data_IF_964903222384
#
_entry.id   IF_964903222384
#
_cell.length_a   1.000
_cell.length_b   1.000
_cell.length_c   1.000
_cell.angle_alpha   90.00
_cell.angle_beta   90.00
_cell.angle_gamma   90.00
#
_symmetry.space_group_name_H-M   'P 1'
#
loop_
_entity.id
_entity.type
_entity.pdbx_description
1 polymer ?
#
# COMPACT_ATOMS: atom_id res chain seq x y z
N UNK A 1 20.53 -23.17 13.67
CA UNK A 1 20.32 -21.95 14.35
C UNK A 1 19.33 -20.55 13.82
N UNK A 2 19.12 -19.63 14.47
CA UNK A 2 17.49 -18.31 14.00
C UNK A 2 18.92 -17.44 13.69
N UNK A 3 18.39 -16.94 12.96
CA UNK A 3 19.00 -15.84 11.71
C UNK A 3 18.78 -14.72 12.49
N UNK A 4 19.82 -13.59 12.28
CA UNK A 4 19.18 -12.39 12.63
C UNK A 4 18.16 -11.51 11.74
N UNK A 5 17.29 -11.30 12.92
CA UNK A 5 16.03 -10.43 11.92
C UNK A 5 16.75 -8.60 12.09
N UNK A 6 16.54 -8.07 10.73
CA UNK A 6 16.66 -6.71 10.42
C UNK A 6 15.43 -5.91 11.42
N UNK A 7 16.06 -4.95 12.00
CA UNK A 7 15.10 -4.80 13.22
C UNK A 7 15.50 -2.51 12.31
N UNK A 8 14.70 -1.96 12.36
CA UNK A 8 14.70 -0.51 12.11
C UNK A 8 14.84 0.37 13.86
N UNK A 9 15.62 0.99 13.63
CA UNK A 9 15.93 1.77 14.86
C UNK A 9 15.44 3.29 14.94
N UNK A 10 15.23 3.93 15.90
CA UNK A 10 14.93 5.34 16.28
C UNK A 10 15.25 5.65 17.42
N UNK A 11 15.37 7.01 17.43
CA UNK A 11 15.41 7.79 18.74
C UNK A 11 14.60 8.42 19.01
N UNK A 12 13.90 9.31 19.97
CA UNK A 12 12.75 10.14 19.86
C UNK A 12 11.77 9.77 19.37
N UNK A 13 11.54 9.06 18.45
CA UNK A 13 10.73 8.84 17.30
C UNK A 13 11.18 9.28 16.07
N UNK A 14 12.59 9.61 15.57
CA UNK A 14 12.91 9.78 14.35
C UNK A 14 13.98 8.72 14.17
N UNK A 15 13.65 8.09 12.84
CA UNK A 15 14.30 6.81 12.27
C UNK A 15 15.97 7.31 12.17
N UNK A 16 16.94 6.39 12.49
CA UNK A 16 18.14 6.70 12.05
C UNK A 16 18.84 5.12 11.29
N UNK A 17 18.42 4.28 11.78
CA UNK A 17 18.85 3.07 10.61
C UNK A 17 18.15 2.14 10.78
N UNK A 18 19.17 1.29 10.31
CA UNK A 18 18.86 -0.48 10.71
C UNK A 18 19.99 -1.26 11.14
N UNK A 19 19.49 -2.12 11.98
CA UNK A 19 20.35 -3.19 12.83
C UNK A 19 20.14 -4.50 12.77
N UNK A 20 20.48 -5.00 12.71
CA UNK A 20 20.46 -6.84 12.61
C UNK A 20 20.59 -7.48 14.07
N UNK A 21 19.47 -7.88 14.60
CA UNK A 21 19.30 -8.46 15.85
C UNK A 21 19.00 -9.76 16.07
N UNK A 22 19.04 -10.58 17.20
CA UNK A 22 17.71 -11.44 17.88
C UNK A 22 16.85 -10.80 18.90
N UNK A 23 16.61 -9.72 19.11
CA UNK A 23 15.45 -8.75 19.65
C UNK A 23 15.37 -7.39 19.29
N UNK A 24 14.60 -6.42 20.11
CA UNK A 24 14.99 -5.39 19.57
C UNK A 24 15.75 -4.63 20.53
N UNK A 25 15.90 -5.27 21.69
CA UNK A 25 17.23 -4.69 22.51
C UNK A 25 18.09 -5.01 22.09
N UNK A 26 18.34 -6.22 21.92
CA UNK A 26 19.71 -6.71 20.95
C UNK A 26 20.16 -5.80 19.76
N UNK A 27 19.33 -5.75 19.02
CA UNK A 27 19.32 -4.46 17.72
C UNK A 27 19.63 -3.03 17.76
N UNK A 28 19.33 -2.88 18.99
CA UNK A 28 19.59 -1.32 19.66
C UNK A 28 20.82 -0.85 20.31
N UNK A 29 21.24 -2.32 21.13
CA UNK A 29 22.28 -1.97 21.92
C UNK A 29 23.69 -2.33 20.37
N UNK A 30 23.37 -3.42 19.70
CA UNK A 30 24.28 -3.00 18.54
C UNK A 30 25.03 -1.88 17.89
N UNK A 31 23.83 -1.19 17.44
CA UNK A 31 23.78 0.03 17.02
C UNK A 31 23.80 1.10 17.86
N UNK A 32 24.26 1.39 19.12
CA UNK A 32 24.61 2.11 20.00
C UNK A 32 26.43 1.66 19.80
N UNK A 33 26.54 0.67 20.08
CA UNK A 33 28.13 0.45 19.62
C UNK A 33 28.87 0.70 18.63
N UNK A 34 28.36 0.20 17.61
CA UNK A 34 28.02 0.49 16.09
C UNK A 34 28.34 2.22 16.12
N UNK A 35 27.76 2.92 16.26
CA UNK A 35 27.63 4.58 16.74
C UNK A 35 29.02 5.05 17.81
N UNK A 36 29.21 4.53 18.15
CA UNK A 36 30.20 4.03 19.22
C UNK A 36 29.57 5.27 20.49
N UNK A 37 29.13 4.61 20.87
CA UNK A 37 27.60 4.81 22.28
C UNK A 37 28.10 3.53 23.56
N UNK A 38 29.32 2.92 23.36
CA UNK A 38 29.10 1.72 23.68
C UNK A 38 29.42 1.93 25.58
N UNK A 39 30.20 2.95 25.57
CA UNK A 39 29.73 3.75 27.01
C UNK A 39 28.70 4.47 28.06
N UNK A 40 27.65 4.28 27.15
CA UNK A 40 26.67 4.97 27.38
C UNK A 40 25.56 3.77 27.37
N UNK A 41 26.03 2.59 26.81
CA UNK A 41 24.78 1.48 27.42
C UNK A 41 24.41 1.05 28.51
N UNK A 42 24.88 1.53 30.01
CA UNK A 42 25.07 1.54 30.98
C UNK A 42 23.64 2.60 31.56
N UNK A 43 23.50 3.74 31.13
CA UNK A 43 23.06 4.77 31.00
C UNK A 43 21.28 4.54 30.73
N UNK A 44 20.44 4.41 31.91
CA UNK A 44 19.18 3.77 31.18
C UNK A 44 18.21 5.11 30.57
N UNK A 45 18.62 6.35 31.08
CA UNK A 45 18.23 7.39 30.54
C UNK A 45 18.32 7.77 28.97
N UNK A 46 19.49 7.73 28.64
CA UNK A 46 20.15 7.67 27.28
C UNK A 46 19.68 6.42 26.74
N UNK A 47 19.41 5.03 27.15
CA UNK A 47 19.26 4.13 26.01
C UNK A 47 17.92 4.28 26.08
N UNK A 48 17.09 4.70 26.82
CA UNK A 48 15.16 4.67 26.93
C UNK A 48 14.86 5.89 25.71
N UNK A 49 15.60 6.40 25.40
CA UNK A 49 15.43 7.65 23.98
C UNK A 49 15.56 6.74 22.56
N UNK A 50 16.08 5.64 22.59
CA UNK A 50 16.16 4.52 21.72
C UNK A 50 15.08 3.48 21.13
N UNK A 51 14.53 3.16 20.19
CA UNK A 51 13.24 2.34 20.28
C UNK A 51 13.83 1.27 18.83
N UNK A 52 12.90 -0.01 19.11
CA UNK A 52 12.76 -0.52 17.25
C UNK A 52 11.84 -1.29 17.42
N UNK A 53 11.55 -1.78 15.83
CA UNK A 53 10.79 -2.39 15.50
C UNK A 53 11.13 -3.48 14.68
N UNK A 54 10.35 -4.58 14.13
CA UNK A 54 11.10 -5.31 12.82
C UNK A 54 10.68 -4.68 11.90
N UNK A 55 12.22 -4.56 10.75
CA UNK A 55 12.37 -3.43 9.76
C UNK A 55 10.64 -4.80 8.73
N UNK A 56 10.06 -4.06 7.96
CA UNK A 56 9.11 -4.68 7.26
C UNK A 56 9.68 -4.55 5.69
N UNK A 57 10.32 -6.25 4.89
CA UNK A 57 10.77 -6.68 3.85
C UNK A 57 12.11 -6.16 3.80
N UNK A 58 12.94 -6.05 4.74
CA UNK A 58 14.26 -5.98 4.70
C UNK A 58 14.42 -4.81 4.20
N UNK A 59 13.64 -3.47 4.14
CA UNK A 59 13.62 -2.00 3.02
C UNK A 59 14.05 -1.11 4.27
N UNK A 60 15.00 -0.85 3.78
CA UNK A 60 15.25 1.07 4.54
C UNK A 60 13.99 2.11 4.71
N UNK A 61 13.79 2.32 5.80
CA UNK A 61 13.46 3.17 6.22
C UNK A 61 14.07 4.67 5.50
N UNK A 62 13.49 5.45 4.50
CA UNK A 62 14.02 7.05 4.44
C UNK A 62 13.22 7.96 5.49
N UNK A 63 13.96 8.86 6.11
CA UNK A 63 13.85 9.49 6.99
C UNK A 63 12.27 10.08 6.63
N UNK A 64 11.11 9.45 7.85
CA UNK A 64 9.99 10.17 7.75
C UNK A 64 10.36 11.66 8.56
N UNK A 65 10.37 12.41 7.56
CA UNK A 65 9.97 14.13 8.10
C UNK A 65 8.72 14.16 9.24
N UNK A 66 9.03 14.97 10.07
CA UNK A 66 7.31 15.14 11.07
C UNK A 66 6.27 15.21 10.12
N UNK A 67 6.12 15.23 9.03
CA UNK A 67 4.08 15.28 8.51
C UNK A 67 3.14 13.77 8.74
N UNK A 68 4.05 12.94 9.45
CA UNK A 68 3.80 11.70 8.71
C UNK A 68 2.47 11.36 10.18
N UNK A 69 2.52 12.22 11.10
CA UNK A 69 1.26 12.58 11.94
C UNK A 69 -0.04 12.90 11.18
N UNK A 70 -0.01 13.34 10.40
CA UNK A 70 -1.42 13.51 9.79
C UNK A 70 -1.54 11.97 8.80
N UNK A 71 -0.29 11.58 8.19
CA UNK A 71 -1.07 10.03 7.39
C UNK A 71 -1.45 9.27 8.09
N UNK A 72 -1.32 8.78 9.74
CA UNK A 72 -2.31 8.03 10.44
C UNK A 72 -3.17 8.79 10.99
N UNK A 73 -3.38 9.97 10.98
CA UNK A 73 -4.38 10.47 11.19
C UNK A 73 -5.61 10.58 9.82
N UNK A 74 -5.30 10.38 8.52
CA UNK A 74 -5.48 9.99 7.18
C UNK A 74 -6.29 8.62 6.99
N UNK A 75 -5.32 7.60 7.86
CA UNK A 75 -5.67 6.27 8.10
C UNK A 75 -7.30 6.47 8.80
N UNK A 76 -7.55 7.14 9.75
CA UNK A 76 -8.80 7.27 10.57
C UNK A 76 -9.94 7.01 9.37
N UNK A 77 -10.02 7.50 7.94
CA UNK A 77 -10.90 7.37 7.12
C UNK A 77 -10.66 6.18 6.61
N UNK A 78 -11.47 5.24 6.72
CA UNK A 78 -12.08 4.06 6.00
C UNK A 78 -11.95 4.16 4.30
N UNK A 79 -11.09 4.03 3.87
CA UNK A 79 -11.08 3.79 2.12
C UNK A 79 -12.42 3.26 1.59
N UNK A 80 -13.47 4.39 0.90
CA UNK A 80 -14.62 4.20 0.78
C UNK A 80 -14.35 3.35 -0.69
N UNK A 81 -14.27 2.52 -0.94
CA UNK A 81 -14.52 1.91 -2.13
C UNK A 81 -15.11 2.40 -3.32
N UNK A 82 -16.69 2.35 -3.22
CA UNK A 82 -17.55 2.93 -3.77
C UNK A 82 -17.40 4.23 -4.30
N UNK A 83 -16.95 5.44 -3.16
CA UNK A 83 -16.92 6.70 -3.61
C UNK A 83 -15.25 6.68 -4.15
N UNK A 84 -14.52 5.99 -3.90
CA UNK A 84 -13.21 6.09 -5.46
C UNK A 84 -13.84 5.66 -6.73
N UNK A 85 -14.39 4.36 -6.63
CA UNK A 85 -14.55 3.87 -7.94
C UNK A 85 -15.85 5.09 -8.72
N UNK A 86 -16.69 5.20 -7.90
CA UNK A 86 -17.39 6.71 -8.90
C UNK A 86 -16.54 7.51 -9.28
N UNK A 87 -15.93 8.25 -8.87
CA UNK A 87 -14.79 9.41 -8.89
C UNK A 87 -13.98 9.14 -10.25
N UNK A 88 -13.31 7.88 -10.16
CA UNK A 88 -12.00 7.64 -11.13
C UNK A 88 -12.06 6.29 -11.99
N UNK A 89 -13.64 5.61 -12.24
CA UNK A 89 -14.00 4.86 -13.08
C UNK A 89 -14.58 5.62 -13.72
N UNK A 90 -14.45 6.19 -15.39
CA UNK A 90 -15.01 6.56 -16.17
C UNK A 90 -16.48 5.74 -16.57
N UNK A 91 -16.54 4.92 -16.46
CA UNK A 91 -17.86 3.99 -16.93
C UNK A 91 -18.99 4.01 -15.77
N UNK A 92 -18.60 4.35 -14.87
CA UNK A 92 -19.08 3.78 -13.04
C UNK A 92 -20.77 3.58 -13.62
N UNK A 93 -21.69 4.66 -14.23
CA UNK A 93 -23.10 4.21 -14.10
C UNK A 93 -23.35 3.54 -15.61
N UNK A 94 -22.48 3.10 -15.91
CA UNK A 94 -23.16 2.27 -17.38
C UNK A 94 -22.24 1.43 -17.41
N UNK A 95 -21.97 0.58 -16.36
CA UNK A 95 -20.44 -0.68 -16.61
C UNK A 95 -21.44 -1.80 -15.94
N UNK A 96 -21.43 -2.98 -16.56
CA UNK A 96 -22.16 -3.97 -15.87
C UNK A 96 -21.50 -4.89 -14.78
N UNK A 97 -19.97 -4.36 -15.04
CA UNK A 97 -19.27 -4.79 -14.16
C UNK A 97 -19.41 -4.19 -12.36
N UNK A 98 -19.76 -2.85 -12.60
CA UNK A 98 -19.74 -2.23 -11.47
C UNK A 98 -21.26 -2.77 -10.74
N UNK A 99 -22.21 -2.82 -11.71
CA UNK A 99 -23.60 -3.73 -11.28
C UNK A 99 -22.90 -5.14 -10.87
N UNK A 100 -22.66 -5.62 -11.23
CA UNK A 100 -22.27 -7.37 -10.90
C UNK A 100 -21.15 -7.13 -9.78
N UNK A 101 -20.16 -6.57 -9.45
CA UNK A 101 -19.56 -5.76 -8.29
C UNK A 101 -20.56 -5.85 -7.12
N UNK A 102 -21.76 -4.72 -7.24
CA UNK A 102 -22.34 -4.34 -5.93
C UNK A 102 -23.58 -5.01 -5.86
N UNK A 103 -23.53 -6.15 -6.71
CA UNK A 103 -24.67 -7.27 -6.30
C UNK A 103 -23.71 -8.49 -5.41
N UNK A 104 -22.27 -8.69 -6.23
CA UNK A 104 -22.12 -9.51 -5.46
C UNK A 104 -21.53 -9.36 -3.89
N UNK A 105 -21.53 -8.23 -3.56
CA UNK A 105 -20.54 -7.30 -2.50
C UNK A 105 -22.19 -7.44 -2.02
N UNK A 106 -23.42 -7.47 -1.70
CA UNK A 106 -24.44 -7.34 -0.92
C UNK A 106 -24.62 -8.82 -0.52
N UNK A 107 -24.70 -9.91 -1.77
CA UNK A 107 -24.45 -11.02 -1.30
C UNK A 107 -23.53 -11.61 -0.47
N UNK A 108 -22.06 -11.37 -0.25
CA UNK A 108 -21.22 -11.57 0.47
C UNK A 108 -21.43 -10.79 2.18
N UNK A 109 -22.13 -10.11 2.06
CA UNK A 109 -22.30 -8.90 3.41
C UNK A 109 -23.45 -9.36 4.04
N UNK A 110 -24.30 -10.55 3.45
CA UNK A 110 -25.60 -10.80 4.10
C UNK A 110 -27.05 -9.62 3.42
N UNK A 111 -26.44 -9.42 2.27
CA UNK A 111 -27.98 -8.30 2.15
C UNK A 111 -28.49 -8.89 1.52
N UNK A 112 -29.33 -8.02 1.46
CA UNK A 112 -30.70 -8.87 0.45
C UNK A 112 -30.29 -8.26 -1.04
N UNK A 113 -30.60 -9.10 -1.79
CA UNK A 113 -30.98 -8.84 -3.57
C UNK A 113 -32.18 -9.50 -4.12
N UNK A 114 -32.62 -9.06 -5.54
CA UNK A 114 -33.63 -9.70 -5.76
C UNK A 114 -33.75 -11.30 -6.25
N UNK A 115 -34.31 -11.72 -6.54
CA UNK A 115 -34.58 -13.18 -7.28
C UNK A 115 -33.64 -13.75 -7.91
N UNK A 116 -33.83 -12.28 -9.01
CA UNK A 116 -33.34 -12.52 -10.47
C UNK A 116 -31.62 -12.64 -10.26
N UNK A 117 -31.02 -11.52 -9.21
CA UNK A 117 -29.86 -11.91 -8.80
C UNK A 117 -29.63 -12.83 -8.55
N UNK A 118 -30.28 -13.21 -7.21
CA UNK A 118 -30.16 -14.74 -6.83
C UNK A 118 -29.55 -15.94 -7.59
N UNK A 119 -31.36 -16.17 -8.37
CA UNK A 119 -30.75 -16.83 -9.63
C UNK A 119 -29.43 -16.42 -10.30
N UNK A 120 -29.04 -15.56 -11.16
CA UNK A 120 -27.78 -15.31 -11.94
C UNK A 120 -26.02 -15.63 -11.14
N UNK A 121 -26.39 -15.76 -9.43
CA UNK A 121 -24.95 -16.17 -9.61
C UNK A 121 -25.48 -17.29 -8.32
N UNK A 122 -26.41 -17.93 -8.44
CA UNK A 122 -26.62 -18.99 -7.14
C UNK A 122 -25.55 -20.03 -7.26
N UNK A 123 -24.38 -20.28 -8.85
CA UNK A 123 -23.71 -21.35 -8.56
C UNK A 123 -22.47 -21.09 -8.84
N UNK A 124 -22.91 -19.62 -8.78
CA UNK A 124 -21.15 -18.65 -8.72
C UNK A 124 -20.27 -18.73 -7.42
N UNK A 125 -18.66 -18.69 -7.43
CA UNK A 125 -17.89 -18.57 -6.27
C UNK A 125 -17.62 -16.89 -5.99
N UNK A 126 -19.01 -16.21 -5.24
CA UNK A 126 -19.32 -15.29 -5.04
C UNK A 126 -17.88 -14.51 -4.55
N UNK A 127 -16.89 -15.25 -3.68
CA UNK A 127 -16.02 -14.48 -3.30
C UNK A 127 -15.21 -14.31 -4.00
N UNK A 128 -14.40 -15.19 -5.26
CA UNK A 128 -13.46 -15.26 -6.34
C UNK A 128 -13.82 -14.51 -7.23
N UNK A 129 -14.90 -14.22 -7.50
CA UNK A 129 -15.21 -13.27 -8.56
C UNK A 129 -15.99 -11.94 -7.90
N UNK A 130 -15.69 -11.98 -7.00
CA UNK A 130 -15.97 -10.63 -6.50
C UNK A 130 -14.14 -10.16 -6.52
N UNK A 131 -13.69 -10.68 -5.79
CA UNK A 131 -12.26 -10.17 -5.71
C UNK A 131 -11.65 -9.87 -7.08
N UNK A 132 -11.77 -10.65 -8.32
CA UNK A 132 -10.87 -10.69 -9.83
C UNK A 132 -11.80 -9.26 -10.23
N UNK A 133 -12.94 -9.13 -9.90
CA UNK A 133 -13.96 -7.90 -10.27
C UNK A 133 -13.49 -6.72 -9.90
N UNK A 134 -13.22 -6.63 -8.71
CA UNK A 134 -12.62 -5.34 -7.40
C UNK A 134 -11.57 -4.92 -8.03
N UNK A 135 -10.33 -5.94 -8.43
CA UNK A 135 -9.11 -5.64 -8.80
C UNK A 135 -9.00 -4.65 -10.31
N UNK A 136 -9.76 -5.43 -11.11
CA UNK A 136 -10.12 -5.12 -12.24
C UNK A 136 -10.52 -3.51 -12.19
N UNK A 137 -11.83 -3.40 -11.83
CA UNK A 137 -12.27 -1.54 -11.23
C UNK A 137 -11.19 -0.98 -10.98
N UNK A 138 -10.57 -1.39 -9.57
CA UNK A 138 -9.52 -0.39 -8.94
C UNK A 138 -8.40 -0.77 -9.77
N UNK A 139 -7.85 -1.08 -10.64
CA UNK A 139 -6.55 -1.04 -11.40
C UNK A 139 -6.80 0.21 -12.31
N UNK A 140 -8.14 0.30 -13.19
CA UNK A 140 -8.70 1.14 -13.97
C UNK A 140 -8.84 2.64 -12.85
N UNK A 141 -9.76 2.92 -12.44
CA UNK A 141 -9.93 3.73 -11.36
C UNK A 141 -8.61 4.43 -11.26
N UNK A 142 -7.60 3.35 -10.25
CA UNK A 142 -6.75 4.18 -9.75
C UNK A 142 -5.07 4.84 -10.80
N UNK A 143 -5.60 4.22 -12.22
CA UNK A 143 -4.74 4.51 -13.31
C UNK A 143 -5.18 5.73 -13.96
N UNK A 144 -6.81 6.11 -13.32
CA UNK A 144 -7.44 7.70 -13.35
C UNK A 144 -7.06 8.23 -12.59
N UNK A 145 -6.92 7.76 -11.36
CA UNK A 145 -6.58 9.08 -10.14
C UNK A 145 -5.04 9.42 -10.64
N UNK A 146 -4.07 8.41 -11.00
CA UNK A 146 -3.00 8.74 -11.02
C UNK A 146 -2.44 9.83 -12.51
N UNK A 147 -3.39 9.80 -13.86
CA UNK A 147 -3.49 10.94 -14.57
C UNK A 147 -4.40 12.16 -13.94
N UNK A 148 -5.46 12.04 -13.16
CA UNK A 148 -5.76 13.69 -12.61
C UNK A 148 -4.39 13.78 -11.99
N UNK A 149 -3.79 13.25 -10.65
CA UNK A 149 -2.88 13.94 -9.70
C UNK A 149 -1.85 14.55 -10.63
N UNK A 150 -1.10 13.49 -11.68
CA UNK A 150 -0.02 13.71 -12.24
C UNK A 150 -0.29 13.79 -14.26
N UNK A 151 -0.61 14.86 -14.31
CA UNK A 151 -1.39 14.67 -15.92
C UNK A 151 0.00 15.11 -16.72
N UNK A 152 -0.20 14.22 -17.27
CA UNK A 152 1.49 14.24 -18.59
C UNK A 152 1.07 15.40 -19.21
N UNK A 153 2.51 16.02 -19.09
CA UNK A 153 2.55 17.15 -19.96
C UNK A 153 2.16 16.96 -21.41
N UNK A 154 1.40 17.40 -22.00
CA UNK A 154 0.72 17.33 -23.35
C UNK A 154 2.25 18.21 -24.04
N UNK A 155 3.61 17.65 -24.56
CA UNK A 155 4.23 18.14 -25.66
C UNK A 155 3.73 18.46 -26.83
N UNK A 156 2.93 19.64 -27.04
CA UNK A 156 2.63 19.48 -27.93
C UNK A 156 3.86 19.34 -29.30
N UNK A 157 3.14 18.32 -30.45
CA UNK A 157 4.15 18.16 -31.22
C UNK A 157 4.41 16.66 -31.37
N UNK A 158 3.59 15.78 -31.41
CA UNK A 158 3.72 15.09 -33.16
C UNK A 158 2.49 13.87 -32.58
N UNK A 159 1.90 14.23 -33.72
CA UNK A 159 0.47 12.57 -34.10
C UNK A 159 1.57 11.43 -34.65
N UNK A 160 1.41 10.46 -33.26
CA UNK A 160 1.71 9.20 -33.34
C UNK A 160 0.35 8.35 -33.55
N UNK A 161 -0.13 7.69 -34.50
CA UNK A 161 -1.03 6.88 -34.64
C UNK A 161 -0.96 5.63 -33.63
N UNK A 162 -1.69 5.15 -32.67
CA UNK A 162 -1.44 3.67 -31.94
C UNK A 162 -1.20 2.81 -32.53
N UNK A 163 -0.13 2.42 -33.31
CA UNK A 163 0.18 0.90 -34.24
C UNK A 163 1.97 0.69 -33.87
N UNK A 164 2.15 2.01 -33.34
CA UNK A 164 4.34 1.61 -32.81
C UNK A 164 4.70 1.30 -31.81
N UNK A 165 4.01 1.04 -30.83
CA UNK A 165 4.37 0.48 -29.59
C UNK A 165 4.35 -0.70 -29.46
N UNK A 166 4.92 -1.07 -30.85
CA UNK A 166 5.90 -2.72 -30.57
C UNK A 166 7.30 -2.56 -30.68
N UNK A 167 8.29 -3.00 -29.47
CA UNK A 167 9.23 -3.56 -29.97
C UNK A 167 10.67 -2.37 -29.24
N UNK A 168 11.08 -2.17 -28.27
CA UNK A 168 12.41 -2.28 -27.86
C UNK A 168 12.67 -2.21 -26.14
N UNK A 169 13.02 -3.73 -26.09
CA UNK A 169 13.99 -4.18 -24.58
C UNK A 169 14.95 -5.15 -25.29
N UNK A 170 15.62 -4.98 -25.92
CA UNK A 170 16.82 -5.64 -26.00
C UNK A 170 17.99 -5.16 -26.13
N UNK A 171 18.82 -5.84 -24.77
CA UNK A 171 20.28 -5.19 -24.34
C UNK A 171 20.73 -4.22 -23.69
N UNK A 172 20.91 -3.89 -22.35
CA UNK A 172 22.63 -3.64 -21.62
C UNK A 172 22.74 -4.89 -20.20
#
# INVERSE_FOLDING_TARGET
>A
MKGLNLFAIYKNGEHLGNERGFSTEDAIKRYLITSSFETLLDDPEFVSQYSSCLAVEDIHFPKFSSGKMKILEIQKSKFDYWAFIEKYYPKYSNCDKVLLSDILTRKLNGKAICEEDEEYIKDRDVRKELFELDKELLCEAFENFFNTVYPQQLRYGTDMRKSDVKTTFKGL
#
